data_IF_527375856873
#
_entry.id   IF_527375856873
#
_cell.length_a   1.000
_cell.length_b   1.000
_cell.length_c   1.000
_cell.angle_alpha   90.00
_cell.angle_beta   90.00
_cell.angle_gamma   90.00
#
_symmetry.space_group_name_H-M   'P 1'
#
loop_
_entity.id
_entity.type
_entity.pdbx_description
1 polymer ?
#
# COMPACT_ATOMS: atom_id res chain seq x y z
N UNK A 1 -2.32 -2.98 -4.73
CA UNK A 1 -0.91 -2.24 -4.76
C UNK A 1 -0.07 -2.34 -5.77
N UNK A 2 0.70 -1.48 -6.91
CA UNK A 2 1.29 -1.48 -7.81
C UNK A 2 2.72 -1.09 -7.65
N UNK A 3 3.54 -1.68 -8.42
CA UNK A 3 4.71 -1.50 -8.11
C UNK A 3 5.07 -0.25 -9.48
N UNK A 4 5.78 0.26 -8.99
CA UNK A 4 6.77 1.46 -9.48
C UNK A 4 7.49 2.25 -9.23
N UNK A 5 8.80 1.97 -9.27
CA UNK A 5 10.09 2.81 -8.38
C UNK A 5 9.75 3.91 -8.83
N UNK A 6 9.40 4.45 -10.22
CA UNK A 6 9.77 6.06 -10.46
C UNK A 6 8.98 6.97 -10.22
N UNK A 7 7.23 6.47 -10.29
CA UNK A 7 6.10 6.91 -9.85
C UNK A 7 5.69 7.20 -8.60
N UNK A 8 6.32 5.63 -7.79
CA UNK A 8 5.96 6.05 -6.41
C UNK A 8 7.12 5.87 -5.62
N UNK A 9 7.80 6.99 -5.72
CA UNK A 9 9.50 7.02 -5.26
C UNK A 9 8.95 7.05 -3.36
N UNK A 10 8.01 7.98 -3.32
CA UNK A 10 7.85 8.54 -1.85
C UNK A 10 7.37 7.33 -1.20
N UNK A 11 6.91 6.39 -1.80
CA UNK A 11 6.38 5.52 -1.08
C UNK A 11 6.88 4.36 -1.01
N UNK A 12 8.32 4.01 -1.33
CA UNK A 12 8.88 3.09 -1.70
C UNK A 12 9.03 2.20 -2.84
N UNK A 13 8.43 2.82 -3.91
CA UNK A 13 7.48 2.75 -5.51
C UNK A 13 6.98 1.61 -4.89
N UNK A 14 5.85 1.85 -4.45
CA UNK A 14 4.26 0.98 -4.16
C UNK A 14 2.96 2.35 -4.11
N UNK A 15 2.32 2.12 -5.15
CA UNK A 15 0.90 2.90 -5.37
C UNK A 15 -0.09 1.75 -4.51
N UNK A 16 -0.46 2.61 -3.64
CA UNK A 16 -1.64 2.30 -2.76
C UNK A 16 -3.02 2.60 -2.99
N UNK A 17 -4.08 2.19 -3.39
CA UNK A 17 -5.46 2.36 -3.70
C UNK A 17 -6.60 1.16 -2.67
N UNK A 18 -7.82 1.69 -2.63
CA UNK A 18 -8.84 1.01 -2.13
C UNK A 18 -9.73 1.55 -2.74
N UNK A 19 -10.58 0.67 -3.15
CA UNK A 19 -11.94 0.67 -3.61
C UNK A 19 -13.17 0.22 -2.80
N UNK A 20 -14.00 1.11 -2.86
CA UNK A 20 -15.51 0.74 -1.92
C UNK A 20 -16.39 -0.26 -2.90
N UNK A 21 -16.78 -1.09 -2.33
CA UNK A 21 -18.05 -2.16 -2.81
C UNK A 21 -17.45 -2.70 -4.13
N UNK A 22 -18.60 -3.57 -4.83
CA UNK A 22 -18.40 -4.25 -6.49
C UNK A 22 -17.91 -2.96 -7.35
N UNK A 23 -18.66 -1.90 -7.42
CA UNK A 23 -18.70 -0.64 -8.13
C UNK A 23 -17.24 0.24 -8.41
N UNK A 24 -16.32 -0.61 -7.68
CA UNK A 24 -15.20 0.23 -7.45
C UNK A 24 -15.27 1.55 -7.21
N UNK A 25 -15.70 2.07 -6.26
CA UNK A 25 -15.63 3.46 -6.40
C UNK A 25 -14.20 3.82 -5.45
N UNK A 26 -13.70 5.15 -5.53
CA UNK A 26 -12.41 5.23 -4.73
C UNK A 26 -12.48 5.12 -3.37
N UNK A 27 -11.94 4.75 -2.52
CA UNK A 27 -12.14 5.09 -0.58
C UNK A 27 -11.74 6.48 -0.81
N UNK A 28 -11.30 7.08 -1.30
CA UNK A 28 -10.41 8.41 -0.93
C UNK A 28 -10.34 9.00 -2.41
N UNK A 29 -10.34 10.54 -2.34
CA UNK A 29 -9.86 11.45 -3.55
C UNK A 29 -9.08 12.33 -2.59
N UNK A 30 -7.83 11.88 -1.85
CA UNK A 30 -7.58 12.43 -1.05
C UNK A 30 -5.97 11.68 -1.60
N UNK A 31 -5.24 13.07 -2.12
CA UNK A 31 -3.81 12.44 -3.16
C UNK A 31 -2.99 11.89 -1.90
N UNK A 32 -2.98 12.01 -0.49
CA UNK A 32 -1.65 11.65 0.53
C UNK A 32 -2.56 10.07 1.64
N UNK A 33 -4.21 9.59 0.64
CA UNK A 33 -4.62 8.44 1.38
C UNK A 33 -3.08 7.32 1.17
N UNK A 34 -2.42 7.59 0.05
CA UNK A 34 -1.25 6.39 0.16
C UNK A 34 -0.40 6.53 1.67
N UNK A 35 -0.34 7.67 2.01
CA UNK A 35 0.50 7.75 3.10
C UNK A 35 0.18 6.65 4.49
N UNK A 36 -0.92 6.90 4.67
CA UNK A 36 -1.92 5.63 5.67
C UNK A 36 -1.46 4.32 5.01
N UNK A 37 -1.51 3.89 4.20
CA UNK A 37 -1.27 2.94 3.87
C UNK A 37 0.16 2.36 4.01
N UNK A 38 1.11 2.98 3.30
CA UNK A 38 2.48 3.32 3.51
C UNK A 38 2.82 2.98 4.82
N UNK A 39 2.80 3.85 5.74
CA UNK A 39 3.09 3.74 7.18
C UNK A 39 2.98 2.56 7.58
N UNK A 40 1.78 1.64 7.41
CA UNK A 40 1.55 0.49 8.11
C UNK A 40 2.42 -0.66 7.07
N UNK A 41 2.89 -0.49 6.33
CA UNK A 41 3.36 -1.44 5.04
C UNK A 41 5.38 -1.17 5.59
N UNK A 42 5.39 -0.40 5.96
CA UNK A 42 6.79 0.15 6.32
C UNK A 42 7.17 -1.33 7.69
N UNK A 43 6.62 -1.93 8.05
CA UNK A 43 7.15 -2.68 8.78
C UNK A 43 7.39 -4.10 8.35
N UNK A 44 7.15 -3.92 6.56
CA UNK A 44 7.59 -5.28 6.05
C UNK A 44 8.79 -4.35 5.01
N UNK A 45 9.24 -3.69 5.48
CA UNK A 45 10.17 -3.06 4.22
C UNK A 45 11.60 -3.83 3.83
N UNK A 46 11.85 -4.95 4.79
CA UNK A 46 12.73 -5.91 4.23
C UNK A 46 12.03 -6.79 3.21
N UNK A 47 11.15 -7.17 2.93
CA UNK A 47 10.07 -7.52 2.07
C UNK A 47 9.68 -6.84 1.07
N UNK A 48 10.33 -6.10 0.53
CA UNK A 48 9.62 -4.75 -0.75
C UNK A 48 8.71 -4.46 0.05
N UNK A 49 8.26 -3.92 1.00
CA UNK A 49 6.84 -3.48 1.91
C UNK A 49 5.89 -4.44 1.55
N UNK A 50 5.88 -5.41 1.19
CA UNK A 50 4.85 -6.69 1.10
C UNK A 50 4.89 -7.78 1.90
N UNK A 51 3.50 -7.98 2.70
CA UNK A 51 3.46 -8.52 3.86
C UNK A 51 2.80 -10.22 3.05
N UNK A 52 4.15 -11.30 2.65
CA UNK A 52 4.09 -12.24 2.04
C UNK A 52 4.48 -13.49 3.08
N UNK A 53 4.97 -12.98 4.57
CA UNK A 53 5.08 -14.39 5.22
C UNK A 53 4.33 -14.13 5.90
N UNK A 54 3.69 -15.60 6.71
CA UNK A 54 2.20 -15.86 6.99
C UNK A 54 2.83 -15.10 8.56
N UNK A 55 1.98 -14.91 9.29
CA UNK A 55 1.18 -14.08 10.22
C UNK A 55 1.43 -15.34 11.60
N UNK A 56 2.75 -15.64 12.82
CA UNK A 56 2.59 -16.06 13.75
C UNK A 56 1.31 -15.60 14.71
N UNK A 57 0.63 -16.73 14.36
CA UNK A 57 -0.86 -16.62 15.14
C UNK A 57 -0.26 -17.68 16.34
N UNK A 58 -0.69 -17.11 17.28
CA UNK A 58 -0.83 -18.37 18.97
C UNK A 58 -1.48 -19.82 18.72
#
# INVERSE_FOLDING_TARGET
MVRDTTKYATTGGWGFARWKGLDLNPHSQDINAATACFECHKAASNNDYVFTVPAKMP
#
